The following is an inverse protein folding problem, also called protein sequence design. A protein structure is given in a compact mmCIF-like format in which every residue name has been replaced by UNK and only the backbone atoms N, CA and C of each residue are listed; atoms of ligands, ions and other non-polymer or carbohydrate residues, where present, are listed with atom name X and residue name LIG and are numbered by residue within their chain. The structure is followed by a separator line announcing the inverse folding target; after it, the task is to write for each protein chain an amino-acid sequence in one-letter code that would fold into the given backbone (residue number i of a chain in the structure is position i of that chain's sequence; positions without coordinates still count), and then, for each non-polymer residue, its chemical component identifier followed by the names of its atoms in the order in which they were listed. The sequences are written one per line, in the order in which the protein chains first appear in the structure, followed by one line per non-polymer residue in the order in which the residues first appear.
data_IF_899916097050
#
_entry.id   IF_899916097050
#
_cell.length_a   1.000
_cell.length_b   1.000
_cell.length_c   1.000
_cell.angle_alpha   90.00
_cell.angle_beta   90.00
_cell.angle_gamma   90.00
#
_symmetry.space_group_name_H-M   'P 1'
#
loop_
_entity.id
_entity.type
_entity.pdbx_description
1 polymer ?
#
# COMPACT_ATOMS: atom_id res chain seq x y z
N UNK A 1 -11.84 -19.72 -2.14
CA UNK A 1 -11.62 -19.00 -0.70
C UNK A 1 -11.78 -17.91 -0.85
N UNK A 2 -12.35 -16.92 0.49
CA UNK A 2 -13.05 -16.08 0.52
C UNK A 2 -11.93 -15.26 0.46
N UNK A 3 -11.13 -14.24 -0.54
CA UNK A 3 -9.82 -13.13 -0.12
C UNK A 3 -10.00 -12.27 1.49
N UNK A 4 -9.17 -12.77 2.08
CA UNK A 4 -9.09 -11.86 3.30
C UNK A 4 -8.50 -10.41 3.20
N UNK A 5 -9.30 -9.57 3.10
CA UNK A 5 -9.49 -8.00 2.75
C UNK A 5 -7.75 -7.49 3.87
N UNK A 6 -6.67 -7.13 2.74
CA UNK A 6 -5.73 -6.71 3.88
C UNK A 6 -5.84 -5.48 4.56
N UNK A 7 -7.39 -5.00 4.80
CA UNK A 7 -7.44 -4.06 5.96
C UNK A 7 -8.60 -4.88 6.93
N UNK A 8 -8.78 -5.92 6.87
CA UNK A 8 -9.48 -6.64 8.14
C UNK A 8 -9.15 -6.16 9.41
N UNK A 9 -10.25 -5.06 10.05
CA UNK A 9 -9.42 -5.06 11.38
C UNK A 9 -9.89 -6.15 12.40
N UNK A 10 -10.57 -5.22 13.85
CA UNK A 10 -10.47 -5.57 14.87
C UNK A 10 -11.88 -6.25 15.03
N UNK A 11 -12.45 -7.09 13.99
CA UNK A 11 -14.35 -7.32 13.73
C UNK A 11 -13.90 -8.68 13.25
N UNK A 12 -14.12 -9.80 14.63
CA UNK A 12 -14.63 -11.02 13.78
C UNK A 12 -15.75 -11.80 12.89
N UNK A 13 -16.63 -10.38 12.72
CA UNK A 13 -17.42 -10.57 11.63
C UNK A 13 -17.50 -9.65 10.40
N UNK A 14 -18.30 -10.29 9.31
CA UNK A 14 -17.74 -9.64 7.80
C UNK A 14 -18.33 -8.15 8.42
N UNK A 15 -17.83 -6.99 7.39
CA UNK A 15 -18.23 -5.97 7.76
C UNK A 15 -19.63 -5.55 6.45
N UNK A 16 -20.10 -4.93 6.94
CA UNK A 16 -21.59 -5.19 6.47
C UNK A 16 -21.67 -4.27 4.79
N UNK A 17 -22.30 -4.71 4.13
CA UNK A 17 -22.06 -4.15 2.59
C UNK A 17 -22.15 -2.89 2.24
N UNK A 18 -23.66 -2.22 2.99
CA UNK A 18 -23.95 -0.69 3.45
C UNK A 18 -22.65 0.02 3.25
N UNK A 19 -21.99 -0.53 4.57
CA UNK A 19 -20.50 0.05 5.24
C UNK A 19 -19.71 0.11 4.46
N UNK A 20 -19.38 -0.85 3.92
CA UNK A 20 -17.79 -1.47 2.37
C UNK A 20 -18.39 -0.49 1.63
N UNK A 21 -19.78 -0.50 1.14
CA UNK A 21 -20.13 0.86 -0.20
C UNK A 21 -19.83 2.19 0.22
N UNK A 22 -19.88 2.29 1.38
CA UNK A 22 -20.16 3.76 1.80
C UNK A 22 -18.35 4.46 2.08
N UNK A 23 -17.60 3.49 2.57
CA UNK A 23 -16.61 4.04 2.84
C UNK A 23 -15.07 3.51 1.43
N UNK A 24 -15.64 2.79 0.56
CA UNK A 24 -15.11 2.76 -0.39
C UNK A 24 -14.46 3.81 -0.86
N UNK A 25 -13.01 3.90 -1.46
CA UNK A 25 -12.23 5.01 -2.01
C UNK A 25 -11.83 4.98 -3.26
N UNK A 26 -11.71 3.29 -3.63
CA UNK A 26 -10.88 3.14 -4.51
C UNK A 26 -11.56 3.58 -5.76
N UNK A 27 -12.77 4.00 -6.19
CA UNK A 27 -13.76 4.00 -7.53
C UNK A 27 -13.08 5.71 -7.76
N UNK A 28 -12.42 6.76 -6.48
CA UNK A 28 -12.04 7.87 -7.22
C UNK A 28 -10.36 8.12 -6.77
N UNK A 29 -9.97 7.00 -5.28
CA UNK A 29 -8.53 7.74 -4.70
C UNK A 29 -7.63 6.71 -5.67
N UNK A 30 -7.70 6.26 -6.52
CA UNK A 30 -6.72 5.63 -7.94
C UNK A 30 -5.99 6.58 -8.36
N UNK A 31 -6.38 7.41 -8.69
CA UNK A 31 -5.65 8.70 -9.06
C UNK A 31 -4.24 9.14 -8.33
N UNK A 32 -4.15 8.59 -7.08
CA UNK A 32 -3.48 9.46 -6.74
C UNK A 32 -2.19 8.52 -6.09
N UNK A 33 -2.24 6.71 -6.95
CA UNK A 33 -1.25 6.31 -6.78
C UNK A 33 -0.39 6.48 -7.25
N UNK A 34 0.31 7.30 -7.86
CA UNK A 34 1.90 8.16 -8.63
C UNK A 34 1.72 8.78 -6.70
N UNK A 35 1.77 9.44 -6.50
CA UNK A 35 2.06 10.08 -5.16
C UNK A 35 2.06 9.22 -4.27
N UNK A 36 1.76 8.15 -4.01
CA UNK A 36 1.53 7.61 -2.95
C UNK A 36 2.85 6.18 -3.28
N UNK A 37 3.46 5.75 -4.12
CA UNK A 37 4.39 5.09 -4.96
C UNK A 37 5.59 6.33 -4.64
N UNK A 38 5.97 7.32 -4.81
CA UNK A 38 6.91 8.57 -4.69
C UNK A 38 6.87 8.57 -3.07
N UNK A 39 5.91 8.58 -2.42
CA UNK A 39 6.19 8.61 -0.82
C UNK A 39 6.21 7.69 -0.25
N UNK A 40 6.32 5.90 -0.59
CA UNK A 40 6.61 5.03 -0.62
C UNK A 40 7.94 4.81 -0.39
N UNK A 41 8.62 5.43 -1.73
CA UNK A 41 10.08 5.13 -1.94
C UNK A 41 10.74 6.39 -1.10
N UNK A 42 9.97 7.43 -0.74
CA UNK A 42 10.87 8.29 0.21
C UNK A 42 11.09 7.58 1.59
N UNK A 43 9.34 6.95 1.82
CA UNK A 43 9.60 6.02 3.28
C UNK A 43 10.57 4.95 3.44
N UNK A 44 10.69 3.96 2.19
CA UNK A 44 11.53 3.27 2.24
C UNK A 44 13.37 3.64 2.18
N UNK A 45 13.29 4.78 1.57
CA UNK A 45 15.01 5.53 1.04
C UNK A 45 15.36 5.53 3.16
N UNK A 46 13.79 6.53 3.78
CA UNK A 46 14.04 6.77 5.16
C UNK A 46 14.72 5.79 6.22
N UNK A 47 13.61 4.62 5.94
CA UNK A 47 13.88 3.17 6.81
C UNK A 47 15.42 2.71 6.39
N UNK A 48 16.39 3.07 5.31
CA UNK A 48 17.51 2.73 5.02
C UNK A 48 18.19 3.06 5.79
N UNK A 49 18.08 4.59 5.86
CA UNK A 49 19.42 5.61 6.45
C UNK A 49 19.11 5.24 7.85
N UNK A 50 17.85 5.14 8.44
CA UNK A 50 17.84 4.43 9.76
C UNK A 50 18.56 3.34 10.24
N UNK A 51 18.37 2.76 8.98
CA UNK A 51 18.87 1.08 9.48
C UNK A 51 18.37 0.18 9.92
N UNK A 52 16.71 0.27 9.75
CA UNK A 52 15.68 -0.87 9.78
C UNK A 52 15.70 -1.71 8.79
N UNK A 53 16.30 -1.41 7.73
CA UNK A 53 16.15 -2.08 6.58
C UNK A 53 18.02 -2.05 5.69
N UNK A 54 17.97 -3.31 5.22
CA UNK A 54 19.39 -3.18 4.02
C UNK A 54 19.33 -2.01 2.81
N UNK A 55 20.58 -1.62 2.77
CA UNK A 55 20.28 -0.97 1.63
C UNK A 55 20.24 -2.02 -0.20
N UNK A 56 20.27 -3.35 0.48
CA UNK A 56 19.75 -4.31 -0.66
C UNK A 56 17.96 -4.69 -0.92
N UNK A 57 17.44 -4.43 0.14
CA UNK A 57 16.16 -4.38 0.49
C UNK A 57 15.48 -3.24 -0.10
N UNK A 58 16.01 -2.17 0.42
CA UNK A 58 15.50 0.00 -0.23
C UNK A 58 15.23 -0.70 -1.58
N UNK A 59 16.68 -0.65 -2.19
CA UNK A 59 16.87 -1.35 -3.77
C UNK A 59 15.72 -2.12 -4.52
N UNK A 60 15.33 -3.35 -3.70
CA UNK A 60 14.45 -4.13 -3.97
C UNK A 60 12.90 -3.75 -4.42
N UNK A 61 12.60 -3.00 -3.12
CA UNK A 61 11.69 -2.19 -2.92
C UNK A 61 11.14 -0.66 -4.32
N UNK A 62 12.31 -0.16 -4.17
CA UNK A 62 12.20 0.90 -5.03
C UNK A 62 11.77 0.18 -6.53
N UNK A 63 12.96 -0.45 -7.11
CA UNK A 63 12.67 -1.41 -8.36
C UNK A 63 11.14 -1.78 -8.46
N UNK A 64 10.57 -2.40 -7.29
CA UNK A 64 9.02 -3.20 -7.71
C UNK A 64 8.29 -2.14 -7.58
N UNK A 65 8.41 -0.84 -6.86
CA UNK A 65 7.55 0.61 -7.34
C UNK A 65 7.92 1.21 -8.25
N UNK A 66 8.43 1.33 -8.96
CA UNK A 66 9.21 1.84 -10.23
C UNK A 66 8.09 0.77 -11.42
N UNK A 67 8.02 -0.28 -10.98
CA UNK A 67 7.24 -1.31 -11.61
C UNK A 67 6.43 -1.03 -11.98
N UNK A 68 6.04 -0.86 -10.94
CA UNK A 68 4.03 -0.48 -10.67
C UNK A 68 3.89 0.40 -11.22
N UNK A 69 5.08 1.35 -11.32
CA UNK A 69 4.55 3.12 -11.79
C UNK A 69 4.33 2.95 -13.61
N UNK A 70 5.39 1.94 -14.24
CA UNK A 70 5.97 1.86 -15.31
C UNK A 70 4.90 1.26 -16.64
N UNK A 71 3.40 0.30 -15.56
CA UNK A 71 2.26 -0.28 -16.56
C UNK A 71 1.15 0.48 -16.17
#
# INVERSE_FOLDING_TARGET
MKQKKPWGGRFTKQTAASVESFTESISFDWRLYKYDIEGSIAHATMLARCKLITEKEKASIVKGLNGILSE
#
